data_IF_761740036567
#
_entry.id   IF_761740036567
#
_cell.length_a   1.000
_cell.length_b   1.000
_cell.length_c   1.000
_cell.angle_alpha   90.00
_cell.angle_beta   90.00
_cell.angle_gamma   90.00
#
_symmetry.space_group_name_H-M   'P 1'
#
loop_
_entity.id
_entity.type
_entity.pdbx_description
1 polymer ?
#
# COMPACT_ATOMS: atom_id res chain seq x y z
N UNK A 1 22.30 24.84 15.57
CA UNK A 1 23.68 24.28 14.62
C UNK A 1 22.64 23.81 13.42
N UNK A 2 22.61 24.23 12.58
CA UNK A 2 21.68 23.47 10.85
C UNK A 2 22.36 21.98 11.03
N UNK A 3 23.35 21.42 11.33
CA UNK A 3 23.36 20.08 11.06
C UNK A 3 22.58 18.98 12.36
N UNK A 4 22.42 19.87 13.60
CA UNK A 4 20.90 19.31 13.93
C UNK A 4 19.91 18.89 13.38
N UNK A 5 19.37 20.23 12.84
CA UNK A 5 18.17 19.77 12.23
C UNK A 5 18.32 18.70 10.57
N UNK A 6 19.52 18.97 10.41
CA UNK A 6 19.13 18.25 8.99
C UNK A 6 19.42 16.84 10.07
N UNK A 7 20.34 16.51 11.02
CA UNK A 7 20.06 15.19 11.53
C UNK A 7 18.78 14.56 11.81
N UNK A 8 17.88 15.43 12.60
CA UNK A 8 16.70 15.38 13.11
C UNK A 8 15.76 14.93 12.07
N UNK A 9 15.42 16.05 11.20
CA UNK A 9 14.63 15.37 9.88
C UNK A 9 14.97 14.18 9.47
N UNK A 10 16.56 14.22 8.85
CA UNK A 10 17.02 12.59 8.69
C UNK A 10 16.57 11.14 9.83
N UNK A 11 16.23 11.39 11.26
CA UNK A 11 16.41 10.72 11.80
C UNK A 11 14.25 10.09 11.52
N UNK A 12 13.94 11.45 11.50
CA UNK A 12 12.19 11.74 11.75
C UNK A 12 11.75 10.51 10.40
N UNK A 13 12.20 10.90 9.49
CA UNK A 13 12.57 9.98 8.07
C UNK A 13 12.71 8.78 8.20
N UNK A 14 13.98 8.28 8.92
CA UNK A 14 13.99 7.35 8.88
C UNK A 14 13.04 6.31 10.32
N UNK A 15 12.76 6.98 11.06
CA UNK A 15 11.51 6.48 11.87
C UNK A 15 10.56 5.94 11.43
N UNK A 16 10.04 6.63 10.38
CA UNK A 16 8.76 6.23 10.07
C UNK A 16 8.96 5.38 8.69
N UNK A 17 10.21 5.36 7.94
CA UNK A 17 10.62 3.92 7.56
C UNK A 17 10.47 2.90 8.12
N UNK A 18 10.80 2.71 9.39
CA UNK A 18 11.25 1.55 10.25
C UNK A 18 9.60 0.82 10.15
N UNK A 19 9.22 2.06 10.54
CA UNK A 19 7.16 1.88 11.11
C UNK A 19 6.62 1.15 9.91
N UNK A 20 6.92 1.81 8.51
CA UNK A 20 5.87 1.38 7.59
C UNK A 20 7.03 -0.10 7.36
N UNK A 21 8.04 -0.60 7.19
CA UNK A 21 8.82 -1.45 6.89
C UNK A 21 8.21 -2.63 8.37
N UNK A 22 8.38 -2.28 9.45
CA UNK A 22 7.79 -2.78 10.10
C UNK A 22 6.18 -3.71 10.06
N UNK A 23 5.02 -2.49 9.88
CA UNK A 23 3.67 -2.63 9.36
C UNK A 23 3.94 -4.04 7.98
N UNK A 24 4.70 -3.92 6.81
CA UNK A 24 4.60 -4.57 5.78
C UNK A 24 5.07 -6.09 6.31
N UNK A 25 6.25 -6.14 7.63
CA UNK A 25 6.05 -7.52 7.59
C UNK A 25 5.66 -7.98 8.42
N UNK A 26 4.79 -7.46 8.80
CA UNK A 26 3.56 -8.00 10.00
C UNK A 26 2.26 -8.24 8.94
N UNK A 27 2.06 -7.84 8.04
CA UNK A 27 1.28 -7.86 7.08
C UNK A 27 1.15 -9.00 6.16
N UNK A 28 2.35 -9.77 5.96
CA UNK A 28 3.40 -10.71 4.78
C UNK A 28 2.53 -11.57 4.47
N UNK A 29 1.16 -12.38 5.43
CA UNK A 29 0.32 -13.33 5.16
C UNK A 29 -0.83 -12.41 4.86
N UNK A 30 -0.89 -11.32 5.65
CA UNK A 30 -2.81 -10.74 4.99
C UNK A 30 -3.21 -10.96 3.55
N UNK A 31 -4.09 -11.58 3.49
CA UNK A 31 -4.59 -11.59 2.25
C UNK A 31 -5.32 -10.40 1.66
N UNK A 32 -4.91 -9.61 0.45
CA UNK A 32 -5.14 -9.03 -0.65
C UNK A 32 -4.18 -7.70 0.25
N UNK A 33 -3.31 -7.88 1.08
CA UNK A 33 -2.50 -6.67 1.95
C UNK A 33 -1.81 -6.19 0.67
N UNK A 34 -1.35 -4.97 0.24
CA UNK A 34 -0.59 -4.20 -0.61
C UNK A 34 0.19 -3.39 0.23
N UNK A 35 1.98 -3.89 -0.10
CA UNK A 35 3.00 -2.99 0.51
C UNK A 35 2.57 -1.52 0.49
N UNK A 36 3.32 -0.77 1.70
CA UNK A 36 3.45 0.85 1.72
C UNK A 36 5.04 0.71 1.37
N UNK A 37 5.54 2.44 0.47
CA UNK A 37 6.55 2.06 0.48
C UNK A 37 6.45 4.25 0.96
N UNK A 38 7.29 4.44 1.41
CA UNK A 38 8.03 5.73 2.03
C UNK A 38 8.47 6.41 1.00
N UNK A 39 7.92 7.35 0.60
CA UNK A 39 8.63 8.58 -0.46
C UNK A 39 9.67 9.96 -0.50
N UNK A 40 10.83 9.80 -0.07
CA UNK A 40 11.63 11.15 0.34
C UNK A 40 11.64 11.85 -0.37
N UNK A 41 11.37 13.35 -0.36
CA UNK A 41 12.69 14.46 -1.04
C UNK A 41 13.64 15.72 -0.24
N UNK A 42 14.41 16.11 -0.80
CA UNK A 42 14.94 16.80 -0.19
C UNK A 42 14.57 18.22 0.20
N UNK A 43 14.44 18.84 1.42
CA UNK A 43 14.00 20.20 1.32
C UNK A 43 14.98 21.83 0.72
N UNK A 44 14.63 22.29 0.95
CA UNK A 44 15.04 23.99 0.03
C UNK A 44 16.64 24.27 0.20
N UNK A 45 17.55 24.39 -0.64
CA UNK A 45 18.89 24.98 -0.18
C UNK A 45 18.84 25.98 -0.35
N UNK A 46 19.55 26.74 0.79
CA UNK A 46 19.91 28.09 1.00
C UNK A 46 21.08 28.39 0.17
N UNK A 47 21.18 29.32 -0.69
CA UNK A 47 22.31 30.01 -1.79
C UNK A 47 22.88 30.59 -0.76
N UNK A 48 24.12 30.24 -0.20
CA UNK A 48 24.89 31.40 0.39
C UNK A 48 26.07 32.16 -0.52
N UNK A 49 26.24 31.28 -1.97
CA UNK A 49 27.18 32.40 -3.09
C UNK A 49 26.80 31.47 -4.39
N UNK A 50 25.52 32.15 -4.97
CA UNK A 50 25.56 31.80 -6.10
C UNK A 50 26.66 31.76 -7.40
N UNK A 51 26.74 30.39 -7.98
CA UNK A 51 27.70 30.65 -9.46
C UNK A 51 27.35 31.82 -10.16
N UNK A 52 27.86 32.61 -10.80
CA UNK A 52 28.40 33.63 -11.37
C UNK A 52 28.17 35.12 -10.56
N UNK A 53 28.09 35.01 -9.55
CA UNK A 53 28.02 36.35 -8.65
C UNK A 53 29.80 37.12 -9.25
N UNK A 54 29.39 37.97 -9.02
CA UNK A 54 30.66 39.11 -9.15
C UNK A 54 31.40 39.26 -7.61
N UNK A 55 32.36 38.77 -7.51
CA UNK A 55 33.55 39.21 -6.40
C UNK A 55 34.37 40.17 -6.48
N UNK A 56 34.55 40.71 -7.56
CA UNK A 56 35.36 42.34 -7.53
C UNK A 56 35.06 43.20 -8.37
N UNK A 57 35.32 44.23 -7.96
CA UNK A 57 34.89 45.87 -9.31
C UNK A 57 35.20 45.08 -10.75
N UNK A 58 36.49 44.17 -10.65
CA UNK A 58 37.11 43.58 -11.44
C UNK A 58 36.76 42.41 -12.52
N UNK A 59 34.96 42.20 -12.55
CA UNK A 59 34.67 41.09 -13.51
C UNK A 59 35.07 39.33 -12.80
N UNK A 60 35.66 39.48 -11.49
CA UNK A 60 35.78 37.84 -11.30
C UNK A 60 34.75 37.35 -10.70
N UNK A 61 34.20 35.94 -11.59
CA UNK A 61 33.29 35.06 -10.86
C UNK A 61 33.41 33.95 -10.15
N UNK A 62 32.47 33.68 -9.03
CA UNK A 62 32.53 32.44 -8.58
C UNK A 62 32.69 31.62 -9.37
N UNK A 63 33.42 30.37 -9.42
CA UNK A 63 32.90 29.10 -10.42
C UNK A 63 32.06 28.06 -9.90
N UNK A 64 31.98 28.09 -8.44
CA UNK A 64 31.20 26.86 -7.88
C UNK A 64 29.92 27.63 -6.85
N UNK A 65 28.84 27.97 -7.24
CA UNK A 65 27.90 28.11 -6.05
C UNK A 65 28.00 27.07 -4.70
N UNK A 66 28.30 28.03 -3.32
CA UNK A 66 27.99 27.24 -2.16
C UNK A 66 26.07 26.76 -1.91
N UNK A 67 26.12 25.63 -1.91
CA UNK A 67 24.67 25.29 -1.61
C UNK A 67 24.48 24.31 -0.44
N UNK A 68 23.73 24.79 0.84
CA UNK A 68 23.83 23.86 1.66
C UNK A 68 21.88 23.41 2.03
N UNK A 69 22.06 21.98 2.11
CA UNK A 69 20.64 21.54 1.95
C UNK A 69 19.92 21.46 3.37
N UNK A 70 18.85 21.95 3.45
CA UNK A 70 18.10 21.52 4.40
C UNK A 70 17.24 20.50 4.99
N UNK A 71 17.62 19.62 4.74
CA UNK A 71 17.43 18.39 5.37
C UNK A 71 16.49 17.17 4.25
N UNK A 72 15.56 16.83 4.58
CA UNK A 72 14.30 15.61 4.10
C UNK A 72 13.23 15.29 4.82
N UNK A 73 11.97 15.93 3.91
CA UNK A 73 11.12 15.25 3.95
C UNK A 73 10.19 14.27 3.46
N UNK A 74 8.88 13.73 4.38
CA UNK A 74 8.31 12.62 3.91
C UNK A 74 7.32 13.51 2.59
N UNK A 75 7.07 12.72 1.74
CA UNK A 75 6.30 13.36 0.54
C UNK A 75 4.79 12.54 0.64
N UNK A 76 4.95 11.32 0.50
CA UNK A 76 4.01 10.25 0.54
C UNK A 76 3.95 8.78 1.24
N UNK A 77 3.31 8.04 1.84
CA UNK A 77 3.26 6.86 2.13
C UNK A 77 2.23 5.76 0.11
N UNK A 78 2.97 5.57 -0.23
CA UNK A 78 2.52 5.22 -1.61
C UNK A 78 2.40 3.75 -1.18
N UNK A 79 1.06 2.97 -1.76
CA UNK A 79 1.08 1.61 -1.88
C UNK A 79 1.47 0.84 -2.78
N UNK A 80 2.11 -0.25 -3.37
CA UNK A 80 2.50 -0.84 -4.35
C UNK A 80 1.48 -1.82 -4.92
N UNK A 81 0.54 -1.27 -5.45
CA UNK A 81 -0.67 -2.32 -6.53
C UNK A 81 -0.06 -2.79 -6.92
N UNK A 82 1.15 -3.90 -6.63
CA UNK A 82 1.43 -5.48 -7.31
C UNK A 82 0.63 -6.33 -7.12
N UNK A 83 0.54 -7.25 -8.18
CA UNK A 83 -0.22 -8.59 -7.36
C UNK A 83 0.87 -9.29 -6.44
N UNK A 84 0.23 -9.55 -5.31
CA UNK A 84 1.12 -10.90 -4.56
C UNK A 84 0.55 -12.23 -5.05
N UNK A 85 1.40 -13.17 -4.10
CA UNK A 85 1.24 -14.68 -5.18
C UNK A 85 -0.31 -15.56 -4.32
N UNK A 86 0.06 -16.17 -5.15
CA UNK A 86 -1.90 -16.65 -5.47
C UNK A 86 -1.44 -17.80 -4.54
N UNK A 87 -2.07 -18.25 -3.30
CA UNK A 87 -1.76 -19.09 -2.74
C UNK A 87 -3.31 -20.21 -2.96
N UNK A 88 -3.28 -21.39 -2.84
CA UNK A 88 -4.70 -22.32 -3.25
C UNK A 88 -4.79 -22.65 -1.49
N UNK A 89 -6.77 -22.70 -1.59
CA UNK A 89 -6.97 -22.69 -0.25
C UNK A 89 -7.72 -23.90 -0.71
N UNK A 90 -8.01 -25.11 0.53
CA UNK A 90 -9.19 -25.54 0.02
C UNK A 90 -10.38 -25.47 0.41
N UNK A 91 -10.99 -23.81 0.69
CA UNK A 91 -12.25 -23.81 0.84
C UNK A 91 -12.97 -23.28 -0.54
N UNK A 92 -13.88 -23.64 -0.63
CA UNK A 92 -15.04 -22.91 -1.90
C UNK A 92 -15.54 -21.43 -2.57
N UNK A 93 -15.74 -20.73 -1.24
CA UNK A 93 -16.21 -19.46 -1.35
C UNK A 93 -14.31 -18.55 -1.47
N UNK A 94 -13.27 -18.68 -1.54
CA UNK A 94 -12.06 -18.20 -1.65
C UNK A 94 -11.86 -17.94 -2.80
N UNK A 95 -11.39 -16.78 -3.21
CA UNK A 95 -11.43 -16.67 -4.68
C UNK A 95 -10.55 -15.25 -4.84
N UNK A 96 -9.55 -15.47 -5.34
CA UNK A 96 -8.59 -14.82 -5.91
C UNK A 96 -8.47 -14.07 -7.86
N UNK A 97 -8.28 -12.85 -7.39
CA UNK A 97 -7.96 -12.28 -8.48
C UNK A 97 -6.85 -12.49 -9.04
N UNK A 98 -6.70 -12.93 -10.22
CA UNK A 98 -5.43 -13.04 -11.66
C UNK A 98 -5.18 -11.64 -12.47
N UNK A 99 -4.73 -10.75 -11.94
CA UNK A 99 -4.25 -9.38 -12.98
C UNK A 99 -5.20 -8.72 -12.04
N UNK A 100 -5.73 -7.54 -12.77
CA UNK A 100 -6.27 -6.45 -12.41
C UNK A 100 -7.75 -6.34 -11.94
N UNK A 101 -8.07 -5.60 -10.77
CA UNK A 101 -9.63 -5.77 -10.48
C UNK A 101 -10.08 -5.81 -8.90
N UNK A 102 -11.05 -5.07 -8.28
CA UNK A 102 -11.03 -5.12 -6.50
C UNK A 102 -12.57 -5.91 -6.30
N UNK A 103 -12.81 -6.26 -6.01
CA UNK A 103 -14.34 -6.84 -5.12
C UNK A 103 -14.76 -5.81 -4.47
N UNK A 104 -16.23 -5.63 -4.62
CA UNK A 104 -17.15 -4.45 -4.51
C UNK A 104 -18.15 -4.77 -3.68
N UNK A 105 -17.57 -4.04 -1.98
CA UNK A 105 -18.43 -4.57 -0.78
C UNK A 105 -19.25 -3.97 -0.47
N UNK A 106 -20.20 -4.11 0.31
CA UNK A 106 -21.03 -3.34 0.73
C UNK A 106 -20.91 -2.83 2.39
N UNK A 107 -20.41 -1.87 2.93
CA UNK A 107 -20.78 -1.72 4.29
C UNK A 107 -21.75 -1.26 4.84
N UNK A 108 -22.36 -1.97 6.07
CA UNK A 108 -23.42 -1.86 6.60
C UNK A 108 -24.08 -0.31 6.53
N UNK A 109 -23.41 0.77 6.97
CA UNK A 109 -23.63 1.79 6.56
C UNK A 109 -24.14 2.41 5.26
N UNK A 110 -24.11 1.26 4.41
CA UNK A 110 -24.44 1.21 2.96
C UNK A 110 -23.37 1.94 1.81
N UNK A 111 -22.58 2.22 2.30
CA UNK A 111 -21.38 2.96 1.10
C UNK A 111 -20.59 1.64 1.05
N UNK A 112 -20.51 1.93 -0.33
CA UNK A 112 -19.59 1.15 -1.28
C UNK A 112 -18.28 0.77 -1.28
N UNK A 113 -17.19 -0.26 -0.55
CA UNK A 113 -15.59 -0.45 -0.73
C UNK A 113 -15.49 -1.49 -1.62
N UNK A 114 -14.13 -1.44 -1.82
CA UNK A 114 -13.28 -2.30 -2.25
C UNK A 114 -12.63 -2.51 -1.61
N UNK A 115 -12.45 -4.00 -2.36
CA UNK A 115 -11.24 -5.06 -1.37
C UNK A 115 -9.96 -6.16 -2.76
N UNK A 116 -9.24 -6.08 -2.03
CA UNK A 116 -8.71 -7.34 -2.65
C UNK A 116 -8.61 -8.56 -2.05
N UNK A 117 -8.90 -8.78 -0.91
CA UNK A 117 -9.21 -9.76 -0.07
C UNK A 117 -10.58 -10.66 -1.22
N UNK A 118 -10.07 -11.87 -1.10
CA UNK A 118 -11.49 -12.63 -1.33
C UNK A 118 -11.80 -13.74 -0.17
N UNK A 119 -11.69 -13.44 0.89
CA UNK A 119 -11.84 -14.22 2.24
C UNK A 119 -13.29 -14.18 2.44
N UNK A 120 -14.19 -14.72 1.25
CA UNK A 120 -15.73 -14.87 1.35
C UNK A 120 -16.17 -16.07 2.27
N UNK A 121 -17.54 -15.99 2.72
CA UNK A 121 -18.35 -16.69 3.27
C UNK A 121 -19.70 -17.04 3.35
N UNK A 122 -20.11 -17.34 3.68
CA UNK A 122 -21.66 -17.64 3.59
C UNK A 122 -22.31 -17.07 4.84
N UNK A 123 -23.52 -16.40 4.71
CA UNK A 123 -23.86 -15.82 6.43
C UNK A 123 -25.49 -17.31 6.32
N UNK A 124 -26.37 -16.50 7.44
CA UNK A 124 -27.35 -17.57 7.73
C UNK A 124 -28.18 -17.15 6.31
N UNK A 125 -28.30 -16.63 5.61
CA UNK A 125 -29.46 -16.26 4.38
C UNK A 125 -29.03 -16.55 3.19
N UNK A 126 -27.64 -17.18 3.12
CA UNK A 126 -26.84 -17.73 1.87
C UNK A 126 -26.13 -16.74 1.14
N UNK A 127 -26.42 -15.40 1.67
CA UNK A 127 -25.29 -14.38 1.18
C UNK A 127 -23.88 -14.82 0.71
N UNK A 128 -23.40 -13.94 0.48
CA UNK A 128 -21.56 -13.98 0.51
C UNK A 128 -21.39 -12.65 0.87
N UNK A 129 -20.87 -13.02 1.96
CA UNK A 129 -20.34 -12.23 2.78
C UNK A 129 -18.54 -12.26 3.13
N UNK A 130 -17.93 -10.90 3.28
CA UNK A 130 -16.64 -10.96 3.83
C UNK A 130 -16.56 -11.60 4.96
N UNK A 131 -15.23 -12.01 5.74
CA UNK A 131 -15.10 -12.39 7.00
C UNK A 131 -15.56 -11.14 8.11
N UNK A 132 -15.66 -10.28 7.71
CA UNK A 132 -16.50 -9.05 8.76
C UNK A 132 -18.14 -8.96 8.36
N UNK A 133 -18.95 -10.22 7.59
CA UNK A 133 -19.93 -10.11 7.66
C UNK A 133 -20.40 -8.86 6.48
N UNK A 134 -19.61 -8.37 5.76
CA UNK A 134 -20.06 -7.23 4.74
C UNK A 134 -20.25 -8.26 3.48
N UNK A 135 -21.95 -7.35 3.24
CA UNK A 135 -22.01 -8.48 1.52
C UNK A 135 -21.07 -7.99 0.30
N UNK A 136 -20.95 -8.53 -0.62
CA UNK A 136 -20.41 -8.44 -1.83
C UNK A 136 -21.70 -8.23 -3.13
N UNK A 137 -20.85 -7.74 -3.33
CA UNK A 137 -21.94 -6.69 -4.85
C UNK A 137 -21.81 -7.46 -5.99
N UNK A 138 -23.25 -8.03 -6.71
CA UNK A 138 -24.04 -7.42 -6.52
C UNK A 138 -25.13 -8.12 -5.71
N UNK A 139 -24.97 -9.05 -4.37
CA UNK A 139 -25.43 -9.98 -3.79
C UNK A 139 -26.29 -11.11 -3.61
N UNK A 140 -24.90 -12.16 -4.17
CA UNK A 140 -24.97 -13.13 -4.55
C UNK A 140 -25.53 -14.03 -3.57
N UNK A 141 -26.75 -14.96 -3.26
CA UNK A 141 -27.77 -15.85 -2.75
C UNK A 141 -27.48 -17.17 -3.29
N UNK A 142 -26.79 -17.91 -2.70
CA UNK A 142 -26.59 -19.24 -2.90
C UNK A 142 -27.50 -20.16 -1.78
N UNK A 143 -28.55 -20.70 -2.39
CA UNK A 143 -29.01 -21.71 -2.07
C UNK A 143 -28.92 -22.69 -1.06
N UNK A 144 -29.65 -22.93 0.28
CA UNK A 144 -29.09 -24.21 1.08
C UNK A 144 -29.42 -25.53 -0.09
N UNK A 145 -30.15 -25.45 -1.10
CA UNK A 145 -30.65 -26.94 -1.30
C UNK A 145 -29.26 -27.25 -2.45
N UNK A 146 -27.87 -26.29 -2.32
CA UNK A 146 -27.01 -26.56 -3.38
C UNK A 146 -26.07 -27.90 -3.14
N UNK A 147 -25.98 -28.90 -4.27
CA UNK A 147 -24.54 -29.62 -3.99
C UNK A 147 -22.97 -28.93 -3.98
N UNK A 148 -23.16 -28.16 -4.65
CA UNK A 148 -21.50 -27.68 -4.62
C UNK A 148 -21.67 -26.05 -5.88
N UNK A 149 -21.03 -25.45 -5.47
CA UNK A 149 -20.99 -23.95 -6.10
C UNK A 149 -19.86 -23.79 -6.57
N UNK A 150 -20.03 -23.52 -8.40
CA UNK A 150 -18.54 -23.35 -9.09
C UNK A 150 -18.47 -22.00 -9.67
N UNK A 151 -17.34 -21.47 -9.73
CA UNK A 151 -17.12 -19.97 -9.62
C UNK A 151 -16.42 -20.11 -11.24
N UNK A 152 -16.58 -19.40 -12.37
CA UNK A 152 -15.74 -19.29 -13.47
C UNK A 152 -14.73 -18.33 -13.55
N UNK A 153 -14.02 -18.38 -14.34
CA UNK A 153 -13.04 -17.36 -14.74
C UNK A 153 -13.87 -15.81 -15.11
N UNK A 154 -15.03 -15.31 -14.93
CA UNK A 154 -15.45 -14.62 -15.58
C UNK A 154 -16.02 -14.13 -14.14
N UNK A 155 -16.53 -14.97 -13.25
CA UNK A 155 -16.79 -14.28 -12.30
C UNK A 155 -18.42 -14.86 -12.02
N UNK A 156 -18.83 -15.77 -13.35
CA UNK A 156 -20.24 -15.88 -13.26
C UNK A 156 -19.92 -17.52 -11.73
N UNK A 157 -21.49 -17.42 -10.97
CA UNK A 157 -21.27 -18.53 -9.80
C UNK A 157 -22.53 -19.07 -10.28
N UNK A 158 -22.48 -20.23 -10.55
CA UNK A 158 -23.08 -21.90 -10.38
C UNK A 158 -23.21 -22.39 -9.60
N UNK A 159 -24.30 -22.78 -9.53
CA UNK A 159 -24.41 -23.87 -8.35
C UNK A 159 -25.44 -25.03 -9.01
N UNK A 160 -24.45 -26.17 -8.75
CA UNK A 160 -25.58 -27.61 -8.76
C UNK A 160 -26.44 -28.07 -8.28
N UNK A 161 -27.98 -27.83 -8.40
CA UNK A 161 -29.29 -28.82 -7.55
C UNK A 161 -28.96 -29.79 -7.38
N UNK A 162 -29.36 -31.21 -6.42
CA UNK A 162 -30.05 -32.52 -6.22
C UNK A 162 -30.94 -32.51 -7.68
N UNK A 163 -30.84 -33.22 -7.92
CA UNK A 163 -31.49 -33.37 -9.48
C UNK A 163 -31.48 -32.76 -10.93
N UNK A 164 -30.99 -31.64 -10.64
CA UNK A 164 -30.37 -31.44 -11.95
C UNK A 164 -29.27 -31.67 -12.72
N UNK A 165 -28.81 -32.17 -13.87
CA UNK A 165 -27.87 -32.32 -14.45
C UNK A 165 -26.67 -31.18 -14.95
N UNK A 166 -27.45 -30.06 -15.21
CA UNK A 166 -26.77 -28.73 -15.46
C UNK A 166 -27.02 -27.31 -14.37
N UNK A 167 -25.30 -26.93 -14.60
CA UNK A 167 -25.39 -25.99 -13.10
C UNK A 167 -26.44 -24.60 -13.79
N UNK A 168 -27.05 -24.18 -12.45
CA UNK A 168 -27.29 -22.75 -12.29
C UNK A 168 -27.16 -21.96 -12.17
N UNK A 169 -26.78 -20.92 -12.94
CA UNK A 169 -25.96 -19.58 -12.89
C UNK A 169 -27.26 -18.48 -12.15
N UNK A 170 -26.66 -18.25 -10.42
CA UNK A 170 -27.20 -17.64 -9.48
C UNK A 170 -26.96 -16.05 -9.99
N UNK A 171 -26.03 -15.73 -10.13
CA UNK A 171 -25.59 -14.57 -10.68
C UNK A 171 -24.18 -13.86 -10.92
N UNK A 172 -23.13 -12.79 -11.26
CA UNK A 172 -22.08 -12.56 -11.74
C UNK A 172 -21.12 -11.87 -10.09
N UNK A 173 -19.84 -12.24 -9.96
CA UNK A 173 -19.11 -11.03 -9.03
C UNK A 173 -18.80 -10.23 -9.92
N UNK A 174 -18.87 -9.06 -10.16
CA UNK A 174 -18.53 -7.88 -10.84
C UNK A 174 -17.21 -7.09 -9.81
N UNK A 175 -16.21 -6.92 -10.62
CA UNK A 175 -15.14 -6.70 -10.80
C UNK A 175 -15.07 -5.16 -10.62
N UNK A 176 -14.02 -4.44 -10.00
CA UNK A 176 -13.94 -3.46 -10.13
C UNK A 176 -12.53 -2.53 -10.35
N UNK A 177 -12.31 -1.74 -11.44
CA UNK A 177 -10.63 -1.14 -11.65
C UNK A 177 -11.11 0.49 -11.28
N UNK A 178 -9.67 0.90 -10.82
CA UNK A 178 -9.70 2.06 -10.93
C UNK A 178 -8.32 2.95 -11.82
N UNK A 179 -8.10 4.15 -12.81
CA UNK A 179 -7.49 5.05 -13.61
C UNK A 179 -6.13 4.96 -12.53
N UNK A 180 -6.08 5.16 -10.99
CA UNK A 180 -5.48 5.64 -10.18
C UNK A 180 -5.37 4.68 -9.20
N UNK A 181 -4.64 3.63 -9.10
CA UNK A 181 -4.90 2.74 -7.82
C UNK A 181 -4.26 3.16 -6.67
N UNK A 182 -3.17 4.28 -6.63
CA UNK A 182 -2.27 4.85 -5.04
C UNK A 182 -3.08 6.12 -4.73
N UNK A 183 -4.43 6.38 -5.53
CA UNK A 183 -5.62 7.31 -4.99
C UNK A 183 -6.57 6.52 -4.05
N UNK A 184 -6.61 5.34 -3.95
CA UNK A 184 -7.49 4.74 -3.42
C UNK A 184 -7.03 5.31 -1.92
N UNK A 185 -7.86 5.27 -1.02
CA UNK A 185 -8.01 5.91 0.83
C UNK A 185 -8.36 4.27 1.27
N UNK A 186 -7.16 3.59 2.50
CA UNK A 186 -7.43 2.77 2.64
C UNK A 186 -8.64 3.10 4.36
N UNK A 187 -9.82 2.64 4.50
CA UNK A 187 -10.54 2.67 5.77
C UNK A 187 -10.22 1.34 6.70
N UNK A 188 -9.01 0.38 6.87
CA UNK A 188 -8.89 -0.27 7.58
C UNK A 188 -9.31 -1.62 7.26
N UNK A 189 -9.37 -2.95 7.98
CA UNK A 189 -9.75 -4.41 7.42
C UNK A 189 -9.33 -5.04 5.51
N UNK A 190 -8.61 -4.13 5.40
CA UNK A 190 -7.98 -4.50 3.64
C UNK A 190 -9.37 -3.94 2.61
N UNK A 191 -10.12 -3.38 3.56
CA UNK A 191 -11.06 -1.91 2.28
C UNK A 191 -10.27 -0.62 2.09
N UNK A 192 -10.53 -0.30 0.86
CA UNK A 192 -10.65 0.88 0.39
C UNK A 192 -11.79 1.68 -0.27
N UNK A 193 -11.20 2.74 -0.39
CA UNK A 193 -12.83 4.08 -0.60
C UNK A 193 -12.10 4.43 -1.85
N UNK A 194 -13.05 5.35 -2.51
CA UNK A 194 -12.73 6.29 -4.01
C UNK A 194 -12.65 7.18 -3.34
N UNK A 195 -11.41 8.32 -3.95
CA UNK A 195 -11.48 9.52 -4.12
C UNK A 195 -11.15 10.26 -5.23
N UNK A 196 -11.57 11.28 -4.97
CA UNK A 196 -11.09 12.46 -6.25
C UNK A 196 -9.68 12.03 -6.60
N UNK A 197 -8.63 11.35 -6.41
CA UNK A 197 -7.73 10.88 -6.76
C UNK A 197 -7.78 9.73 -7.65
N UNK A 198 -8.40 9.00 -7.11
CA UNK A 198 -8.88 7.66 -7.49
C UNK A 198 -9.59 7.07 -9.10
N UNK A 199 -9.96 8.49 -9.33
CA UNK A 199 -11.12 8.78 -10.14
C UNK A 199 -12.08 7.66 -10.04
N UNK A 200 -13.35 7.77 -11.12
CA UNK A 200 -14.68 7.26 -10.99
C UNK A 200 -14.25 5.52 -10.81
N UNK A 201 -14.89 4.34 -10.60
CA UNK A 201 -15.22 2.93 -10.61
C UNK A 201 -15.28 2.66 -12.00
N UNK A 202 -14.33 1.58 -12.44
CA UNK A 202 -15.14 1.20 -13.66
C UNK A 202 -15.22 -0.04 -13.31
N UNK A 203 -16.91 -0.64 -13.73
CA UNK A 203 -17.21 -1.94 -13.36
C UNK A 203 -16.57 -2.95 -14.70
N UNK A 204 -16.79 -4.27 -14.56
CA UNK A 204 -16.36 -4.82 -15.58
C UNK A 204 -16.49 -6.28 -15.18
N UNK A 205 -16.05 -7.39 -16.07
CA UNK A 205 -16.39 -8.77 -15.52
C UNK A 205 -14.15 -9.01 -15.43
N UNK A 206 -14.63 -10.37 -14.78
CA UNK A 206 -13.43 -11.28 -15.40
C UNK A 206 -13.13 -11.51 -16.59
N UNK A 207 -11.98 -11.05 -17.10
CA UNK A 207 -11.40 -11.98 -18.07
C UNK A 207 -11.69 -10.88 -19.39
N UNK A 208 -12.54 -9.34 -19.09
CA UNK A 208 -13.01 -8.64 -19.69
C UNK A 208 -11.65 -7.78 -19.94
N UNK A 209 -11.54 -6.62 -21.22
CA UNK A 209 -10.69 -6.10 -21.31
C UNK A 209 -10.29 -5.28 -20.51
N UNK A 210 -8.89 -5.41 -19.71
CA UNK A 210 -7.85 -4.79 -18.71
C UNK A 210 -8.63 -5.28 -17.40
N UNK A 211 -9.04 -6.49 -17.34
CA UNK A 211 -9.83 -7.12 -16.15
C UNK A 211 -9.01 -8.57 -15.72
N UNK A 212 -8.40 -9.08 -14.85
CA UNK A 212 -8.19 -10.20 -14.62
C UNK A 212 -9.14 -11.24 -14.29
N UNK A 213 -9.00 -12.19 -14.61
CA UNK A 213 -9.65 -13.47 -14.27
C UNK A 213 -9.67 -13.65 -12.75
N UNK A 214 -11.30 -14.73 -12.56
CA UNK A 214 -10.96 -14.74 -11.11
C UNK A 214 -10.52 -16.40 -11.09
N UNK A 215 -10.25 -17.03 -9.79
CA UNK A 215 -9.77 -18.10 -9.23
C UNK A 215 -10.27 -19.08 -8.52
N UNK A 216 -11.22 -19.70 -8.35
CA UNK A 216 -12.03 -19.80 -7.20
C UNK A 216 -10.81 -21.38 -6.30
N UNK A 217 -10.98 -21.28 -4.61
CA UNK A 217 -9.74 -21.71 -4.18
C UNK A 217 -8.55 -20.95 -4.22
N UNK A 218 -8.42 -19.92 -4.14
CA UNK A 218 -7.40 -19.57 -3.82
C UNK A 218 -7.23 -17.85 -3.34
N UNK A 219 -6.57 -17.36 -2.52
CA UNK A 219 -6.01 -16.24 -2.00
C UNK A 219 -5.17 -15.89 -2.58
N UNK A 220 -5.35 -14.19 -2.66
CA UNK A 220 -3.74 -13.65 -2.77
C UNK A 220 -3.53 -13.35 -2.03
N UNK A 221 -2.16 -13.43 -1.55
CA UNK A 221 -1.04 -12.92 -0.36
C UNK A 221 -0.56 -11.42 -0.39
N UNK A 222 -0.23 -10.87 0.71
CA UNK A 222 -0.06 -9.92 0.86
C UNK A 222 1.60 -9.96 -0.39
N UNK A 223 1.32 -8.60 -1.26
CA UNK A 223 2.51 -8.50 -2.16
C UNK A 223 4.56 -8.31 -1.58
N UNK A 224 4.47 -8.89 0.35
CA UNK A 224 5.75 -8.24 0.77
C UNK A 224 6.71 -9.55 0.80
N UNK A 225 7.58 -9.00 0.80
CA UNK A 225 8.91 -10.31 0.35
C UNK A 225 9.80 -9.64 1.78
N UNK A 226 9.67 -10.80 3.04
CA UNK A 226 10.06 -10.85 4.13
C UNK A 226 11.39 -9.97 3.98
N UNK A 227 12.39 -10.69 3.23
CA UNK A 227 13.79 -10.73 3.13
C UNK A 227 14.38 -9.70 2.74
N UNK A 228 13.74 -8.60 1.59
CA UNK A 228 13.60 -7.61 1.10
C UNK A 228 13.40 -6.65 2.40
N UNK A 229 12.32 -6.92 2.99
CA UNK A 229 11.75 -5.99 3.92
C UNK A 229 12.79 -5.92 5.11
N UNK A 230 12.97 -7.25 5.73
CA UNK A 230 13.77 -7.37 6.42
C UNK A 230 15.25 -6.43 6.29
N UNK A 231 15.85 -6.47 5.32
CA UNK A 231 17.40 -5.91 4.55
C UNK A 231 16.74 -4.39 4.92
N UNK A 232 15.97 -3.99 3.94
CA UNK A 232 15.51 -2.50 4.52
C UNK A 232 15.20 -2.17 5.77
N UNK A 233 14.69 -3.25 6.25
CA UNK A 233 14.98 -2.15 7.98
C UNK A 233 15.84 -2.28 8.60
N UNK A 234 16.91 -3.43 8.29
CA UNK A 234 18.79 -3.35 8.86
C UNK A 234 19.08 -1.87 8.19
N UNK A 235 18.80 -1.37 6.71
CA UNK A 235 19.06 -0.72 6.10
C UNK A 235 19.12 0.89 6.88
N UNK A 236 17.37 0.88 6.78
CA UNK A 236 17.07 2.12 7.86
C UNK A 236 17.41 2.27 9.32
N UNK A 237 17.74 1.23 9.79
CA UNK A 237 18.14 1.04 11.49
C UNK A 237 19.42 1.82 11.59
N UNK A 238 20.33 1.13 10.61
CA UNK A 238 21.69 1.59 10.64
C UNK A 238 22.05 3.45 9.80
N UNK A 239 20.86 3.88 9.16
CA UNK A 239 20.37 5.26 9.07
C UNK A 239 20.01 5.98 10.05
N UNK A 240 19.25 5.18 10.60
CA UNK A 240 19.11 6.01 12.32
C UNK A 240 20.32 6.40 13.15
N UNK A 241 21.18 5.34 13.20
CA UNK A 241 21.87 5.60 14.05
C UNK A 241 22.91 5.70 13.78
N UNK A 242 23.80 6.37 12.43
CA UNK A 242 24.40 7.16 12.18
C UNK A 242 23.78 8.62 12.20
N UNK A 243 22.52 8.70 12.11
CA UNK A 243 22.10 10.06 12.45
C UNK A 243 22.11 10.65 13.72
N UNK A 244 22.37 9.71 14.84
CA UNK A 244 22.03 9.77 15.98
C UNK A 244 23.85 9.94 16.40
N UNK A 245 24.54 9.54 15.85
CA UNK A 245 26.08 9.67 16.18
C UNK A 245 26.28 10.96 15.33
N UNK A 246 25.68 11.51 14.68
CA UNK A 246 26.24 13.04 13.79
C UNK A 246 25.31 13.59 15.15
N UNK A 247 24.50 13.32 15.62
CA UNK A 247 23.71 14.72 17.00
C UNK A 247 24.68 14.54 17.79
N UNK A 248 25.35 13.23 18.14
CA UNK A 248 26.30 13.03 19.20
C UNK A 248 27.54 13.93 19.30
N UNK A 249 28.14 13.81 17.81
CA UNK A 249 29.07 14.27 17.43
C UNK A 249 29.03 15.93 17.56
N UNK A 250 27.82 16.66 17.20
CA UNK A 250 27.69 17.93 17.17
C UNK A 250 27.64 18.57 18.26
N UNK A 251 27.06 17.20 19.31
CA UNK A 251 27.03 18.07 21.30
C UNK A 251 28.36 18.00 21.40
N UNK A 252 28.82 17.23 21.32
CA UNK A 252 30.55 17.17 21.46
C UNK A 252 31.50 18.40 21.29
N UNK A 253 31.07 18.46 19.49
CA UNK A 253 31.64 20.12 19.31
C UNK A 253 31.51 21.03 20.23
N UNK A 254 29.67 21.49 20.53
CA UNK A 254 29.36 22.29 21.11
C UNK A 254 29.50 22.40 22.33
N UNK A 255 29.76 21.17 23.15
CA UNK A 255 30.57 21.27 24.43
C UNK A 255 32.13 21.33 24.45
N UNK A 256 32.88 21.00 23.73
CA UNK A 256 33.98 21.30 23.43
C UNK A 256 34.61 23.00 23.22
N UNK A 257 33.17 23.92 22.03
CA UNK A 257 33.82 25.21 22.01
C UNK A 257 33.05 26.29 23.75
N UNK A 258 31.94 25.36 24.21
CA UNK A 258 31.79 26.08 24.99
C UNK A 258 32.70 26.02 26.63
N UNK A 259 33.56 25.13 26.35
CA UNK A 259 34.42 24.79 27.74
C UNK A 259 35.49 25.39 27.23
N UNK A 260 35.93 26.19 25.62
CA UNK A 260 37.03 26.82 25.79
C UNK A 260 36.50 28.66 25.68
N UNK A 261 35.35 28.52 25.98
CA UNK A 261 34.90 30.37 26.09
C UNK A 261 35.06 30.07 27.60
N UNK A 262 34.87 29.27 28.60
CA UNK A 262 35.01 29.46 30.07
C UNK A 262 36.26 29.31 30.68
N UNK A 263 37.43 29.07 29.71
CA UNK A 263 38.43 29.12 30.51
C UNK A 263 39.17 30.58 29.96
#
# INVERSE_FOLDING_TARGET
MRALQTAATGMMAQELNVQVISNNIANVRTTGYKRQRVHFQDLLYENFRRAGSATSDQNTQVPAGTFVGSGVKTVSTGRVMTQGNLSSTEKQYDLAIRGEGFFRVRMPDGRTTYTRDGSFDLDSQGQLVTRDGYQVEPGITVPNNATSVSINTQGAVEVSLPGQAAPQQIGQIQLVRFVNKVGLESIGDNLFIETAASGQPIDGFGGGEGFGTLQQNYLEEGNVQAVTELSSLIAAQRAYEMNSKVITAADQMMSATTSMFRG
#
